data_IF_003143853989
#
_entry.id   IF_003143853989
#
_cell.length_a   1.000
_cell.length_b   1.000
_cell.length_c   1.000
_cell.angle_alpha   90.00
_cell.angle_beta   90.00
_cell.angle_gamma   90.00
#
_symmetry.space_group_name_H-M   'P 1'
#
loop_
_entity.id
_entity.type
_entity.pdbx_description
1 polymer ?
#
# COMPACT_ATOMS: atom_id res chain seq x y z
N UNK A 1 15.09 -5.15 -21.10
CA UNK A 1 14.99 -5.68 -20.34
C UNK A 1 13.79 -6.18 -20.31
N UNK A 2 13.88 -7.17 -19.57
CA UNK A 2 12.99 -8.09 -19.66
C UNK A 2 12.05 -7.98 -18.51
N UNK A 3 10.45 -7.24 -19.08
CA UNK A 3 9.36 -6.91 -18.45
C UNK A 3 9.10 -8.67 -17.70
N UNK A 4 8.68 -8.28 -16.40
CA UNK A 4 7.81 -9.16 -15.39
C UNK A 4 6.98 -9.63 -16.06
N UNK A 5 6.96 -11.08 -16.49
CA UNK A 5 5.45 -11.40 -17.39
C UNK A 5 4.77 -12.00 -16.15
N UNK A 6 3.87 -11.06 -15.77
CA UNK A 6 3.12 -10.73 -14.28
C UNK A 6 1.42 -11.03 -15.58
N UNK A 7 1.27 -12.67 -14.32
CA UNK A 7 -0.36 -12.69 -15.46
C UNK A 7 -1.67 -11.89 -14.67
N UNK A 8 -2.47 -11.86 -15.09
CA UNK A 8 -3.59 -11.32 -14.88
C UNK A 8 -3.97 -11.64 -13.46
N UNK A 9 -3.82 -12.85 -13.13
CA UNK A 9 -4.17 -13.22 -11.66
C UNK A 9 -3.17 -12.17 -11.03
N UNK A 10 -2.30 -12.53 -11.19
CA UNK A 10 -1.28 -11.96 -9.93
C UNK A 10 -1.14 -10.40 -9.92
N UNK A 11 -1.62 -9.59 -11.08
CA UNK A 11 -2.09 -8.32 -11.40
C UNK A 11 -2.96 -7.95 -10.18
N UNK A 12 -4.28 -8.84 -10.06
CA UNK A 12 -5.41 -8.30 -9.72
C UNK A 12 -5.15 -9.04 -7.60
N UNK A 13 -4.64 -9.36 -7.71
CA UNK A 13 -4.05 -9.73 -6.37
C UNK A 13 -3.28 -9.05 -6.04
N UNK A 14 -2.13 -8.01 -6.75
CA UNK A 14 -1.55 -6.74 -6.46
C UNK A 14 -2.40 -5.90 -6.19
N UNK A 15 -3.27 -5.54 -6.97
CA UNK A 15 -4.54 -4.38 -6.85
C UNK A 15 -5.26 -4.85 -5.53
N UNK A 16 -5.46 -5.98 -5.30
CA UNK A 16 -6.30 -6.19 -3.87
C UNK A 16 -5.57 -6.03 -3.22
N UNK A 17 -4.08 -6.12 -2.88
CA UNK A 17 -3.10 -6.30 -1.99
C UNK A 17 -3.13 -4.74 -1.77
N UNK A 18 -2.77 -4.34 -2.53
CA UNK A 18 -2.93 -2.25 -2.33
C UNK A 18 -4.04 -1.78 -2.12
N UNK A 19 -5.34 -1.74 -2.70
CA UNK A 19 -6.85 -1.33 -1.72
C UNK A 19 -6.86 -1.75 -0.27
N UNK A 20 -6.34 -2.98 0.03
CA UNK A 20 -6.21 -3.57 1.36
C UNK A 20 -5.26 -2.31 2.58
N UNK A 21 -4.11 -1.83 2.00
CA UNK A 21 -3.03 -1.44 2.66
C UNK A 21 -3.51 -0.03 2.81
N UNK A 22 -4.26 0.32 1.31
CA UNK A 22 -4.48 1.96 1.63
C UNK A 22 -5.46 1.75 2.66
N UNK A 23 -6.64 0.93 2.77
CA UNK A 23 -7.74 0.97 3.62
C UNK A 23 -7.03 0.77 5.44
N UNK A 24 -5.91 0.26 5.17
CA UNK A 24 -5.22 0.24 6.47
C UNK A 24 -4.52 1.49 6.75
N UNK A 25 -3.96 2.13 5.90
CA UNK A 25 -3.51 3.46 6.33
C UNK A 25 -4.59 4.33 6.61
N UNK A 26 -5.60 4.47 6.02
CA UNK A 26 -6.72 5.29 6.38
C UNK A 26 -7.23 4.80 7.73
N UNK A 27 -7.46 3.56 8.08
CA UNK A 27 -7.73 2.96 9.44
C UNK A 27 -6.69 3.67 10.57
N UNK A 28 -5.37 3.26 10.24
CA UNK A 28 -4.21 3.42 11.06
C UNK A 28 -4.41 5.30 11.65
N UNK A 29 -4.71 6.00 10.40
CA UNK A 29 -4.50 7.37 10.53
C UNK A 29 -5.76 7.72 11.26
N UNK A 30 -7.16 7.08 11.24
CA UNK A 30 -8.56 7.76 12.22
C UNK A 30 -7.81 7.09 13.68
N UNK A 31 -7.51 6.08 13.83
CA UNK A 31 -7.14 5.78 15.02
C UNK A 31 -5.96 6.40 16.11
N UNK A 32 -5.68 6.96 15.08
CA UNK A 32 -3.96 7.84 15.38
C UNK A 32 -4.78 9.49 16.73
N UNK A 33 -6.03 9.76 15.19
CA UNK A 33 -6.86 10.70 15.51
C UNK A 33 -7.47 10.47 16.71
N UNK A 34 -7.74 9.23 17.51
CA UNK A 34 -8.53 9.35 18.40
C UNK A 34 -7.90 8.72 19.50
N UNK A 35 -6.91 8.13 19.50
CA UNK A 35 -6.40 8.00 20.33
C UNK A 35 -5.14 8.93 21.22
N UNK A 36 -5.96 9.09 22.65
CA UNK A 36 -4.93 10.05 23.17
C UNK A 36 -4.13 9.29 23.96
N UNK A 37 -3.63 7.74 24.04
CA UNK A 37 -2.25 7.11 24.55
C UNK A 37 -1.33 7.29 23.70
N UNK A 38 0.11 8.09 24.20
CA UNK A 38 1.17 8.38 23.28
C UNK A 38 2.21 7.13 22.99
N UNK A 39 2.01 5.63 23.74
CA UNK A 39 2.30 4.46 23.24
C UNK A 39 1.70 3.48 22.24
N UNK A 40 0.09 4.13 22.14
CA UNK A 40 -0.70 3.48 20.93
C UNK A 40 -0.35 4.14 19.68
N UNK A 41 -0.10 5.73 19.86
CA UNK A 41 0.21 6.71 18.84
C UNK A 41 1.52 6.09 18.25
N UNK A 42 2.80 5.36 18.93
CA UNK A 42 3.79 5.02 18.16
C UNK A 42 3.29 4.09 17.45
N UNK A 43 2.85 2.87 18.35
CA UNK A 43 2.64 1.66 17.09
C UNK A 43 1.98 1.97 15.95
N UNK A 44 0.82 2.98 16.12
CA UNK A 44 0.24 3.45 15.02
C UNK A 44 0.86 3.62 13.81
N UNK A 45 2.01 4.58 14.36
CA UNK A 45 2.97 5.32 13.37
C UNK A 45 3.83 4.84 12.65
N UNK A 46 4.10 3.42 13.43
CA UNK A 46 5.21 2.48 12.58
C UNK A 46 4.35 1.18 12.08
N UNK A 47 2.51 1.57 12.11
CA UNK A 47 2.25 0.55 11.36
C UNK A 47 2.13 1.32 10.08
N UNK A 48 1.80 2.89 10.51
CA UNK A 48 1.83 3.55 8.92
C UNK A 48 2.61 3.66 8.50
N UNK A 49 3.74 3.93 8.64
CA UNK A 49 5.24 3.66 8.15
C UNK A 49 5.79 2.21 7.47
N UNK A 50 5.37 1.30 7.98
CA UNK A 50 5.06 0.03 7.31
C UNK A 50 4.42 -0.51 6.44
N UNK A 51 3.32 -0.03 6.47
CA UNK A 51 2.08 0.25 5.50
C UNK A 51 2.60 0.89 4.17
N UNK A 52 2.92 2.07 4.26
CA UNK A 52 3.55 3.23 3.39
C UNK A 52 4.71 2.34 2.38
N UNK A 53 5.59 1.85 2.99
CA UNK A 53 6.81 1.02 2.62
C UNK A 53 6.18 -0.33 1.80
N UNK A 54 4.86 -0.85 2.14
CA UNK A 54 4.22 -2.14 1.07
C UNK A 54 4.02 -1.61 0.06
N UNK A 55 3.08 -0.07 0.06
CA UNK A 55 2.01 0.72 -1.00
C UNK A 55 3.21 0.74 -1.95
N UNK A 56 4.51 1.47 -1.55
CA UNK A 56 5.52 1.67 -2.73
C UNK A 56 6.14 0.32 -2.91
N UNK A 57 6.22 -0.63 -2.66
CA UNK A 57 6.78 -1.95 -3.15
C UNK A 57 5.91 -2.41 -4.43
N UNK A 58 4.78 -2.45 -3.68
CA UNK A 58 3.22 -3.04 -4.80
C UNK A 58 3.33 -2.29 -5.98
N UNK A 59 3.14 -1.11 -5.92
CA UNK A 59 2.87 -0.22 -6.77
C UNK A 59 4.90 -0.27 -7.52
N UNK A 60 5.63 -0.37 -6.96
CA UNK A 60 7.14 -0.69 -7.71
C UNK A 60 6.94 -2.03 -8.56
N UNK A 61 6.28 -3.23 -8.08
CA UNK A 61 6.00 -4.57 -9.00
C UNK A 61 4.76 -3.99 -10.27
N UNK A 62 4.02 -3.05 -9.60
CA UNK A 62 3.05 -2.73 -11.12
C UNK A 62 3.96 -2.09 -12.07
N UNK A 63 4.54 -1.36 -11.81
CA UNK A 63 5.85 -0.39 -12.91
C UNK A 63 6.42 -0.96 -13.55
N UNK A 64 7.05 -2.17 -12.71
CA UNK A 64 8.02 -2.90 -13.52
C UNK A 64 7.26 -4.06 -14.31
N UNK A 65 5.74 -4.46 -13.94
CA UNK A 65 5.11 -5.41 -14.93
C UNK A 65 5.02 -4.72 -15.82
N UNK A 66 5.19 -3.49 -16.39
CA UNK A 66 4.59 -2.72 -17.55
C UNK A 66 3.43 -1.97 -16.95
N UNK A 67 2.55 -2.17 -15.68
CA UNK A 67 1.25 -1.59 -15.38
C UNK A 67 1.46 0.12 -15.00
N UNK A 68 1.71 1.18 -15.54
CA UNK A 68 1.74 2.70 -15.37
C UNK A 68 0.28 2.55 -15.20
N UNK A 69 -0.25 2.43 -13.66
CA UNK A 69 -1.70 2.66 -13.59
C UNK A 69 -2.17 4.01 -14.20
N UNK A 70 -3.30 3.94 -14.54
CA UNK A 70 -4.21 5.01 -15.36
C UNK A 70 -4.18 6.41 -14.04
N UNK A 71 -2.91 6.97 -14.05
CA UNK A 71 -2.96 8.39 -13.82
C UNK A 71 -3.16 9.26 -15.50
N UNK A 72 -4.30 8.85 -15.95
CA UNK A 72 -5.36 10.26 -16.15
C UNK A 72 -5.19 11.47 -15.82
N UNK A 73 -4.67 12.43 -16.16
CA UNK A 73 -5.29 13.79 -15.99
C UNK A 73 -6.18 14.32 -16.45
#
# INVERSE_FOLDING_TARGET
MYGMNMSEMEKLQIQALLKAEELCARKVQRYMSQSGDPAVQGVLQQAMDRGNRHISALNGLMQEAGFTGASGH
#
